data_IF_877102339745
#
_entry.id   IF_877102339745
#
_cell.length_a   1.000
_cell.length_b   1.000
_cell.length_c   1.000
_cell.angle_alpha   90.00
_cell.angle_beta   90.00
_cell.angle_gamma   90.00
#
_symmetry.space_group_name_H-M   'P 1'
#
loop_
_entity.id
_entity.type
_entity.pdbx_description
1 polymer ?
#
# COMPACT_ATOMS: atom_id res chain seq x y z
N UNK A 1 -40.34 13.55 11.06
CA UNK A 1 -38.76 14.22 10.43
C UNK A 1 -38.21 12.97 9.33
N UNK A 2 -38.64 12.66 8.33
CA UNK A 2 -37.70 11.20 7.53
C UNK A 2 -37.00 11.72 6.40
N UNK A 3 -35.46 11.53 7.17
CA UNK A 3 -34.45 11.78 6.12
C UNK A 3 -34.51 10.37 4.83
N UNK A 4 -34.73 11.07 3.57
CA UNK A 4 -34.67 9.66 2.53
C UNK A 4 -33.23 9.70 2.85
N UNK A 5 -32.69 8.22 2.56
CA UNK A 5 -31.79 7.57 2.05
C UNK A 5 -31.53 7.91 0.46
N UNK A 6 -30.57 8.58 -0.22
CA UNK A 6 -29.74 8.45 -1.32
C UNK A 6 -28.80 7.62 -1.79
N UNK A 7 -30.11 5.94 -1.95
CA UNK A 7 -28.88 5.21 -2.99
C UNK A 7 -27.76 6.00 -3.48
N UNK A 8 -27.01 5.85 -2.98
CA UNK A 8 -25.94 6.33 -4.24
C UNK A 8 -25.64 4.76 -5.15
N UNK A 9 -25.70 5.49 -6.25
CA UNK A 9 -25.83 4.23 -7.40
C UNK A 9 -24.58 4.16 -7.78
N UNK A 10 -24.36 3.01 -8.09
CA UNK A 10 -22.88 2.88 -8.82
C UNK A 10 -21.81 2.97 -9.34
N UNK A 11 -20.77 4.11 -8.64
CA UNK A 11 -19.33 4.36 -9.05
C UNK A 11 -18.63 3.33 -10.09
N UNK A 12 -18.29 3.13 -11.42
CA UNK A 12 -17.44 3.01 -11.59
C UNK A 12 -16.00 3.40 -10.64
N UNK A 13 -15.54 2.51 -9.80
CA UNK A 13 -14.12 2.83 -8.91
C UNK A 13 -12.99 2.60 -9.75
N UNK A 14 -12.39 4.16 -10.32
CA UNK A 14 -11.20 3.88 -10.13
C UNK A 14 -10.55 4.32 -8.88
N UNK A 15 -10.02 3.20 -8.74
CA UNK A 15 -9.38 2.84 -7.44
C UNK A 15 -8.08 3.70 -6.85
N UNK A 16 -8.45 4.72 -6.24
CA UNK A 16 -6.96 6.05 -6.68
C UNK A 16 -5.60 5.38 -5.70
N UNK A 17 -6.09 4.62 -4.93
CA UNK A 17 -4.79 3.64 -4.48
C UNK A 17 -4.43 2.84 -5.28
N UNK A 18 -4.46 1.88 -6.14
CA UNK A 18 -3.62 1.13 -6.72
C UNK A 18 -2.92 2.08 -7.72
N UNK A 19 -1.71 1.85 -7.86
CA UNK A 19 -0.41 2.42 -8.53
C UNK A 19 -0.18 2.13 -10.09
N UNK A 20 -0.89 1.03 -10.59
CA UNK A 20 -0.69 0.02 -11.59
C UNK A 20 -1.73 0.19 -12.24
N UNK A 21 -2.42 1.75 -12.63
CA UNK A 21 -3.51 2.02 -13.03
C UNK A 21 -4.53 1.30 -12.65
N UNK A 22 -5.10 1.58 -11.66
CA UNK A 22 -5.87 1.17 -11.03
C UNK A 22 -6.47 -0.08 -11.08
N UNK A 23 -5.01 -1.43 -11.32
CA UNK A 23 -5.00 -2.41 -11.91
C UNK A 23 -4.54 -3.41 -10.40
N UNK A 24 -5.16 -4.83 -9.73
CA UNK A 24 -4.53 -5.33 -8.54
C UNK A 24 -3.11 -6.44 -9.39
N UNK A 25 -2.27 -6.69 -9.04
CA UNK A 25 -0.94 -7.47 -8.91
C UNK A 25 -2.32 -9.00 -9.90
N UNK A 26 -1.67 -9.47 -10.68
CA UNK A 26 -2.42 -11.15 -10.83
C UNK A 26 -1.39 -11.41 -10.51
N UNK A 27 -2.29 -12.56 -9.92
CA UNK A 27 -1.67 -14.22 -8.87
C UNK A 27 -0.97 -14.67 -9.40
N UNK A 28 -0.68 -15.05 -10.70
CA UNK A 28 0.23 -15.53 -11.00
C UNK A 28 1.32 -15.28 -11.95
N UNK A 29 1.30 -13.75 -11.30
CA UNK A 29 2.78 -12.86 -11.46
C UNK A 29 3.62 -12.37 -9.98
N UNK A 30 2.67 -12.74 -9.49
CA UNK A 30 3.13 -12.49 -7.79
C UNK A 30 4.35 -13.69 -7.34
N UNK A 31 5.57 -13.60 -6.46
CA UNK A 31 5.47 -14.66 -5.87
C UNK A 31 5.39 -14.56 -4.72
N UNK A 32 6.39 -16.28 -4.11
CA UNK A 32 5.69 -16.61 -2.52
C UNK A 32 6.51 -15.13 -2.02
N UNK A 33 6.50 -14.43 -1.03
CA UNK A 33 6.93 -13.69 0.36
C UNK A 33 6.52 -13.63 1.56
N UNK A 34 7.66 -14.21 2.24
CA UNK A 34 7.67 -14.83 3.55
C UNK A 34 8.93 -13.83 4.14
N UNK A 35 9.82 -12.94 3.94
CA UNK A 35 10.91 -12.51 4.34
C UNK A 35 11.13 -11.36 4.08
N UNK A 36 11.12 -10.59 4.48
CA UNK A 36 11.30 -8.90 4.18
C UNK A 36 13.41 -8.77 3.42
N UNK A 37 13.68 -9.95 3.40
CA UNK A 37 15.13 -9.69 2.63
C UNK A 37 15.33 -8.51 1.42
N UNK A 38 15.81 -7.95 1.14
CA UNK A 38 15.89 -6.99 0.17
C UNK A 38 15.00 -6.04 -0.01
N UNK A 39 13.65 -6.27 0.93
CA UNK A 39 12.91 -5.15 1.17
C UNK A 39 13.01 -3.55 1.24
N UNK A 40 13.72 -3.63 2.43
CA UNK A 40 14.42 -1.74 2.34
C UNK A 40 15.27 -1.67 1.62
N UNK A 41 15.93 -2.15 0.88
CA UNK A 41 17.21 -1.71 -0.05
C UNK A 41 16.11 -1.63 -1.46
N UNK A 42 14.93 -2.50 -1.65
CA UNK A 42 13.96 -2.11 -2.74
C UNK A 42 13.50 -0.78 -2.19
N UNK A 43 12.82 -0.49 -0.83
CA UNK A 43 12.09 0.78 -0.40
C UNK A 43 12.80 2.53 -1.04
N UNK A 44 14.18 1.95 -1.23
CA UNK A 44 14.94 2.78 -1.46
C UNK A 44 14.79 3.37 -2.98
N UNK A 45 14.25 2.25 -4.21
CA UNK A 45 13.73 2.71 -5.06
C UNK A 45 12.59 3.08 -5.55
N UNK A 46 11.39 1.86 -4.46
CA UNK A 46 10.29 1.90 -4.52
C UNK A 46 9.54 3.65 -4.24
N UNK A 47 9.76 3.82 -3.22
CA UNK A 47 9.37 5.19 -2.61
C UNK A 47 9.32 6.60 -3.27
N UNK A 48 10.36 6.83 -3.67
CA UNK A 48 10.56 8.32 -4.75
C UNK A 48 10.30 8.08 -5.65
N UNK A 49 9.52 6.57 -6.33
CA UNK A 49 8.51 6.09 -7.75
C UNK A 49 7.35 6.50 -7.56
N UNK A 50 6.81 5.89 -6.51
CA UNK A 50 5.65 6.01 -5.99
C UNK A 50 5.31 7.58 -5.08
N UNK A 51 5.83 8.50 -4.35
CA UNK A 51 5.43 9.70 -4.17
C UNK A 51 6.90 10.91 -4.86
N UNK A 52 6.24 11.57 -5.76
CA UNK A 52 7.37 12.19 -6.77
C UNK A 52 7.58 13.51 -6.28
N UNK A 53 6.47 13.87 -5.83
CA UNK A 53 6.23 15.33 -5.21
C UNK A 53 7.83 15.48 -4.22
N UNK A 54 9.06 17.05 -4.26
CA UNK A 54 9.64 17.69 -3.52
C UNK A 54 9.86 17.34 -2.38
N UNK A 55 8.47 17.81 -1.69
CA UNK A 55 8.05 17.40 -0.57
C UNK A 55 8.68 16.25 0.16
N UNK A 56 8.12 15.17 -0.41
CA UNK A 56 8.25 13.59 -0.10
C UNK A 56 10.01 13.00 -0.43
N UNK A 57 11.13 13.85 -0.90
CA UNK A 57 12.23 13.42 -1.06
C UNK A 57 12.90 12.98 0.41
N UNK A 58 12.39 13.82 1.37
CA UNK A 58 12.93 13.13 2.82
C UNK A 58 12.39 12.40 3.35
N UNK A 59 12.07 11.27 3.73
CA UNK A 59 11.39 9.92 3.91
C UNK A 59 11.79 8.89 5.43
N UNK A 60 11.09 8.81 5.95
CA UNK A 60 11.57 7.67 7.00
C UNK A 60 10.74 6.13 6.95
N UNK A 61 10.93 4.86 7.30
CA UNK A 61 10.18 3.72 7.82
C UNK A 61 9.83 3.86 9.35
N UNK A 62 8.47 4.06 9.15
CA UNK A 62 8.27 3.47 11.06
C UNK A 62 8.01 2.26 10.85
N UNK A 63 6.89 1.61 10.38
CA UNK A 63 6.85 0.44 9.94
C UNK A 63 7.09 -0.16 8.94
N UNK A 64 7.13 -1.52 9.23
CA UNK A 64 7.42 -2.56 8.48
C UNK A 64 6.85 -3.80 8.86
N UNK A 65 5.39 -4.34 8.66
CA UNK A 65 4.89 -5.62 8.07
C UNK A 65 4.60 -6.48 7.64
N UNK A 66 4.60 -7.77 7.63
CA UNK A 66 4.07 -8.67 6.68
C UNK A 66 2.62 -9.09 6.96
N UNK A 67 2.10 -8.65 5.83
CA UNK A 67 0.46 -8.28 6.31
C UNK A 67 -0.24 -9.74 6.76
N UNK A 68 0.08 -11.17 6.86
CA UNK A 68 -0.83 -12.50 6.92
C UNK A 68 -0.40 -12.18 8.65
N UNK A 69 0.30 -11.52 9.33
CA UNK A 69 0.92 -11.36 10.86
C UNK A 69 1.07 -10.19 11.39
N UNK A 70 0.34 -10.00 12.16
CA UNK A 70 0.39 -9.30 13.67
C UNK A 70 1.85 -8.64 14.06
N UNK A 71 2.37 -7.21 14.46
CA UNK A 71 1.62 -6.52 14.86
C UNK A 71 0.67 -5.09 14.19
N UNK A 72 0.52 -5.46 13.20
CA UNK A 72 -0.02 -4.35 11.96
C UNK A 72 -1.60 -4.18 12.62
N UNK A 73 -2.26 -3.43 12.34
CA UNK A 73 -4.07 -3.21 12.50
C UNK A 73 -4.56 -4.16 11.50
N UNK A 74 -5.45 -5.08 12.12
CA UNK A 74 -6.01 -6.17 11.03
C UNK A 74 -6.66 -5.81 10.23
N UNK A 75 -6.98 -3.87 10.29
CA UNK A 75 -7.56 -3.40 8.85
C UNK A 75 -6.82 -3.53 7.74
N UNK A 76 -5.64 -3.61 8.01
CA UNK A 76 -4.54 -3.46 7.15
C UNK A 76 -4.55 -4.22 6.08
N UNK A 77 -4.34 -5.82 6.66
CA UNK A 77 -4.73 -7.02 6.02
C UNK A 77 -6.10 -7.32 5.35
N UNK A 78 -7.42 -7.57 5.79
CA UNK A 78 -8.51 -6.94 5.28
C UNK A 78 -8.67 -6.21 4.50
N UNK A 79 -7.74 -4.37 4.47
CA UNK A 79 -7.84 -4.08 2.95
C UNK A 79 -7.54 -4.27 2.01
N UNK A 80 -6.47 -4.98 2.34
CA UNK A 80 -5.44 -5.62 1.14
C UNK A 80 -6.08 -6.36 0.63
N UNK A 81 -6.87 -7.32 1.16
CA UNK A 81 -8.32 -8.63 1.05
C UNK A 81 -9.25 -8.30 -0.03
N UNK A 82 -9.52 -6.80 0.66
CA UNK A 82 -10.97 -6.39 -0.25
C UNK A 82 -10.55 -6.31 -1.65
N UNK A 83 -9.31 -5.19 -1.91
CA UNK A 83 -8.81 -4.98 -3.25
C UNK A 83 -8.32 -5.77 -3.98
N UNK A 84 -7.44 -6.64 -3.53
CA UNK A 84 -6.46 -7.54 -4.38
C UNK A 84 -6.83 -8.86 -4.04
N UNK A 85 -7.70 -9.24 -3.09
CA UNK A 85 -8.41 -10.45 -2.82
C UNK A 85 -6.72 -10.93 -1.69
N UNK A 86 -7.07 -12.29 -1.31
CA UNK A 86 -6.20 -13.44 -0.42
C UNK A 86 -5.55 -13.33 -0.76
N UNK A 87 -4.81 -14.47 -1.93
CA UNK A 87 -3.69 -14.52 -2.21
C UNK A 87 -2.43 -13.38 -2.65
N UNK A 88 -3.15 -11.87 -2.78
CA UNK A 88 -2.36 -10.67 -2.71
C UNK A 88 -1.82 -10.20 -1.79
N UNK A 89 -2.79 -10.42 -0.52
CA UNK A 89 -2.67 -9.91 0.53
C UNK A 89 -1.93 -10.76 1.50
N UNK A 90 -1.68 -12.07 0.89
CA UNK A 90 -0.87 -13.28 1.41
C UNK A 90 0.44 -12.74 1.16
N UNK A 91 0.49 -12.38 0.36
CA UNK A 91 2.25 -12.06 -0.10
C UNK A 91 2.61 -10.91 -0.31
N UNK A 92 1.90 -9.99 0.50
CA UNK A 92 2.17 -8.52 0.74
C UNK A 92 2.54 -7.92 2.02
N UNK A 93 3.39 -6.79 2.17
CA UNK A 93 4.26 -6.03 3.00
C UNK A 93 3.62 -4.62 3.35
N UNK A 94 2.85 -4.25 4.67
CA UNK A 94 2.95 -2.95 4.74
C UNK A 94 4.07 -2.18 5.43
N UNK A 95 3.86 -1.26 4.70
CA UNK A 95 4.95 0.23 5.20
C UNK A 95 4.14 1.67 5.46
N UNK A 96 4.95 1.98 6.58
CA UNK A 96 4.60 2.72 6.83
C UNK A 96 5.17 4.20 6.63
N UNK A 97 4.95 5.21 6.05
CA UNK A 97 6.51 5.95 5.64
C UNK A 97 5.81 7.41 6.43
N UNK A 98 7.19 8.09 7.02
CA UNK A 98 7.00 9.54 7.77
C UNK A 98 7.86 10.25 6.91
N UNK A 99 7.01 11.38 6.35
CA UNK A 99 8.12 12.78 5.46
C UNK A 99 7.55 13.92 6.07
N UNK A 100 8.95 13.82 6.81
CA UNK A 100 9.03 14.74 8.18
C UNK A 100 8.98 16.36 7.75
N UNK A 101 8.87 16.85 6.63
CA UNK A 101 8.51 18.25 5.82
C UNK A 101 6.85 18.49 5.97
N UNK A 102 6.27 17.32 6.13
CA UNK A 102 4.75 17.58 6.57
C UNK A 102 4.45 17.59 7.71
N UNK A 103 5.03 17.50 8.58
CA UNK A 103 5.05 17.64 10.12
C UNK A 103 4.79 19.21 10.66
N UNK A 104 3.56 19.55 11.37
CA UNK A 104 2.97 18.45 12.22
C UNK A 104 1.62 17.68 11.61
N UNK A 105 1.27 18.27 10.94
CA UNK A 105 0.27 17.28 10.19
C UNK A 105 0.39 16.14 9.40
N UNK A 106 -0.42 15.00 10.05
CA UNK A 106 -0.56 13.57 10.42
C UNK A 106 -0.90 13.18 9.04
N UNK A 107 -1.64 13.69 8.87
CA UNK A 107 -2.53 13.49 7.70
C UNK A 107 -1.61 12.88 5.95
N UNK A 108 -0.80 14.30 6.17
CA UNK A 108 0.14 14.95 5.03
C UNK A 108 1.70 14.54 5.11
N UNK A 109 1.72 14.13 7.00
CA UNK A 109 3.25 13.57 6.73
C UNK A 109 2.91 12.23 7.09
N UNK A 110 2.33 11.16 6.72
CA UNK A 110 2.29 9.52 6.42
C UNK A 110 1.67 9.24 5.58
N UNK A 111 2.66 8.35 4.77
CA UNK A 111 2.34 7.86 3.96
C UNK A 111 2.17 6.37 4.02
N UNK A 112 1.04 5.17 3.26
CA UNK A 112 1.30 3.61 3.57
C UNK A 112 1.35 3.09 2.14
N UNK A 113 2.13 1.97 2.47
CA UNK A 113 1.95 1.38 0.66
C UNK A 113 2.17 -0.06 1.22
N UNK A 114 1.22 -0.74 0.10
CA UNK A 114 1.42 -2.23 0.32
C UNK A 114 2.35 -2.75 -0.90
N UNK A 115 3.30 -3.44 -0.82
CA UNK A 115 4.61 -4.47 -1.50
C UNK A 115 4.36 -5.74 -1.57
N UNK A 116 4.85 -6.22 -2.91
CA UNK A 116 5.28 -7.56 -3.41
C UNK A 116 6.25 -7.76 -3.74
N UNK A 117 6.41 -8.87 -3.84
CA UNK A 117 7.42 -9.31 -4.86
C UNK A 117 7.03 -10.26 -6.38
N UNK A 118 7.44 -9.80 -7.58
CA UNK A 118 7.41 -11.06 -8.63
C UNK A 118 7.65 -12.20 -8.74
N UNK A 119 7.34 -12.83 -9.59
CA UNK A 119 8.31 -14.46 -9.04
C UNK A 119 9.80 -14.19 -9.52
N UNK A 120 9.85 -12.94 -10.30
CA UNK A 120 11.62 -12.58 -10.51
C UNK A 120 12.45 -12.26 -9.35
N UNK A 121 11.68 -12.08 -8.14
CA UNK A 121 12.19 -11.49 -6.22
C UNK A 121 12.10 -10.48 -6.36
N UNK A 122 11.97 -9.33 -7.83
CA UNK A 122 11.70 -8.06 -7.60
C UNK A 122 10.51 -7.40 -6.60
N UNK A 123 10.91 -6.43 -5.84
CA UNK A 123 9.76 -5.66 -5.26
C UNK A 123 9.08 -4.60 -6.06
N UNK A 124 7.98 -4.34 -5.65
CA UNK A 124 7.13 -3.22 -6.27
C UNK A 124 5.78 -3.06 -5.50
N UNK A 125 5.49 -1.70 -5.47
CA UNK A 125 4.67 -1.21 -4.83
C UNK A 125 3.22 -1.65 -5.60
N UNK A 126 1.88 -1.89 -5.02
CA UNK A 126 0.50 -2.14 -5.62
C UNK A 126 -0.27 -1.37 -5.01
N UNK A 127 -0.30 -0.95 -4.07
CA UNK A 127 -0.93 -0.15 -3.24
C UNK A 127 -0.16 1.68 -2.60
N UNK A 128 -1.01 2.55 -2.27
CA UNK A 128 -0.77 3.91 -2.01
C UNK A 128 -1.71 4.31 -1.21
N UNK A 129 -2.05 4.98 -0.26
CA UNK A 129 -3.04 5.54 0.66
C UNK A 129 -2.16 6.45 1.76
N UNK A 130 -2.93 7.73 1.26
CA UNK A 130 -2.28 8.76 1.74
C UNK A 130 -1.34 9.54 1.07
#
# INVERSE_FOLDING_TARGET
MTCPQKSFASLNEDVPFLINNDTCPKQNEIGHVSSDSGLMDALNTIIPKVYKDEKHKDWKIETIAYLPKSPHPEAYYAMAKHYCGEEIANNSWFVEILFPQYLPAYDASHGQIFVTKNKQEKWFAWFRFH
#
